data_IF_325029383995
#
_entry.id   IF_325029383995
#
_cell.length_a   1.000
_cell.length_b   1.000
_cell.length_c   1.000
_cell.angle_alpha   90.00
_cell.angle_beta   90.00
_cell.angle_gamma   90.00
#
_symmetry.space_group_name_H-M   'P 1'
#
loop_
_entity.id
_entity.type
_entity.pdbx_description
1 polymer ?
#
# COMPACT_ATOMS: atom_id res chain seq x y z
N UNK A 1 26.24 -7.07 18.68
CA UNK A 1 25.23 -5.89 18.96
C UNK A 1 25.06 -4.93 17.95
N UNK A 2 26.19 -4.66 17.02
CA UNK A 2 26.26 -3.33 16.30
C UNK A 2 25.56 -4.02 15.15
N UNK A 3 26.01 -5.36 14.37
CA UNK A 3 25.15 -5.35 13.14
C UNK A 3 23.73 -5.65 13.74
N UNK A 4 23.31 -6.05 14.77
CA UNK A 4 22.22 -6.49 14.99
C UNK A 4 21.44 -5.24 14.72
N UNK A 5 21.56 -3.90 15.40
CA UNK A 5 20.89 -2.89 15.44
C UNK A 5 21.15 -2.00 14.38
N UNK A 6 21.99 -1.67 13.21
CA UNK A 6 21.86 -0.97 12.16
C UNK A 6 21.28 -2.17 11.35
N UNK A 7 21.22 -3.74 11.19
CA UNK A 7 20.17 -4.60 10.86
C UNK A 7 18.49 -4.12 11.28
N UNK A 8 17.93 -4.05 12.26
CA UNK A 8 16.93 -3.94 12.92
C UNK A 8 16.29 -2.84 12.69
N UNK A 9 17.01 -1.62 12.57
CA UNK A 9 17.10 0.05 12.36
C UNK A 9 16.78 -0.08 10.76
N UNK A 10 17.50 -0.71 9.82
CA UNK A 10 17.17 -0.62 8.71
C UNK A 10 16.22 -1.41 8.49
N UNK A 11 15.73 -2.73 8.38
CA UNK A 11 14.61 -3.36 8.24
C UNK A 11 13.71 -2.72 8.30
N UNK A 12 13.38 -1.92 9.59
CA UNK A 12 12.43 -1.02 9.67
C UNK A 12 12.06 0.03 8.80
N UNK A 13 13.08 0.68 8.51
CA UNK A 13 12.69 1.74 7.06
C UNK A 13 12.21 0.82 5.98
N UNK A 14 13.42 -0.36 5.76
CA UNK A 14 12.84 -0.74 4.17
C UNK A 14 11.12 -1.12 4.61
N UNK A 15 10.98 -1.88 5.97
CA UNK A 15 9.36 -2.29 5.88
C UNK A 15 8.35 -1.11 5.56
N UNK A 16 8.81 -0.43 6.44
CA UNK A 16 7.27 1.17 5.30
C UNK A 16 7.73 1.93 4.41
N UNK A 17 9.14 1.61 3.64
CA UNK A 17 9.09 2.25 2.34
C UNK A 17 8.58 0.75 1.19
N UNK A 18 8.21 -0.49 1.87
CA UNK A 18 7.52 -1.07 1.52
C UNK A 18 5.62 -1.33 0.93
N UNK A 19 5.40 -0.73 2.64
CA UNK A 19 4.06 -0.41 2.92
C UNK A 19 3.67 0.37 2.27
N UNK A 20 4.48 1.67 2.21
CA UNK A 20 4.17 3.02 1.20
C UNK A 20 4.21 3.03 -0.02
N UNK A 21 5.22 1.86 -0.53
CA UNK A 21 5.60 1.97 -2.46
C UNK A 21 3.79 0.76 -3.00
N UNK A 22 3.45 0.38 -1.68
CA UNK A 22 2.42 -0.47 -1.94
C UNK A 22 0.86 0.21 -2.24
N UNK A 23 0.87 1.12 -1.20
CA UNK A 23 -0.06 2.22 -0.89
C UNK A 23 -0.41 2.97 -1.86
N UNK A 24 0.36 3.03 -2.72
CA UNK A 24 0.51 3.96 -3.54
C UNK A 24 0.39 3.52 -4.95
N UNK A 25 0.59 2.43 -5.34
CA UNK A 25 -0.11 1.61 -6.33
C UNK A 25 -1.20 1.30 -6.58
N UNK A 26 -1.16 0.78 -7.77
CA UNK A 26 -3.10 0.34 -8.30
C UNK A 26 -2.83 -0.87 -7.48
N UNK A 27 -2.17 -1.58 -7.29
CA UNK A 27 -2.10 -2.93 -6.73
C UNK A 27 -3.21 -3.36 -5.62
N UNK A 28 -4.31 -1.94 -5.18
CA UNK A 28 -4.97 -2.18 -3.76
C UNK A 28 -6.29 -1.73 -4.85
N UNK A 29 -6.25 -1.52 -6.24
CA UNK A 29 -7.20 -0.69 -6.60
C UNK A 29 -8.61 -1.80 -6.68
N UNK A 30 -8.58 -3.03 -6.80
CA UNK A 30 -9.69 -4.05 -7.03
C UNK A 30 -10.06 -4.37 -5.78
N UNK A 31 -9.48 -3.83 -4.66
CA UNK A 31 -10.23 -4.19 -3.04
C UNK A 31 -11.22 -3.25 -2.77
N UNK A 32 -11.24 -1.57 -3.65
CA UNK A 32 -11.66 -0.39 -3.60
C UNK A 32 -12.92 -0.28 -4.72
N UNK A 33 -12.19 -0.56 -5.65
CA UNK A 33 -12.83 -0.73 -7.04
C UNK A 33 -12.55 -2.17 -8.11
N UNK A 34 -13.84 -1.64 -9.01
CA UNK A 34 -12.97 -2.83 -10.28
C UNK A 34 -12.05 -2.09 -10.91
N UNK A 35 -11.24 -2.89 -11.15
CA UNK A 35 -10.10 -2.01 -12.25
C UNK A 35 -10.48 -1.27 -13.71
N UNK A 36 -9.80 -0.09 -13.47
CA UNK A 36 -10.39 0.78 -14.27
C UNK A 36 -8.99 1.90 -15.03
N UNK A 37 -9.30 2.67 -16.16
CA UNK A 37 -8.10 3.38 -16.45
C UNK A 37 -7.90 4.27 -15.60
N UNK A 38 -9.22 4.98 -15.58
CA UNK A 38 -9.39 6.39 -14.66
C UNK A 38 -10.23 6.33 -13.72
N UNK A 39 -10.52 7.18 -12.82
CA UNK A 39 -11.63 7.27 -11.60
C UNK A 39 -12.02 8.53 -11.47
N UNK A 40 -12.89 9.04 -11.51
CA UNK A 40 -13.82 10.43 -10.84
C UNK A 40 -14.50 9.97 -10.60
N UNK A 41 -14.43 11.41 -9.18
CA UNK A 41 -16.30 11.67 -8.64
C UNK A 41 -16.83 13.07 -9.09
N UNK A 42 -18.23 12.77 -8.75
CA UNK A 42 -18.93 14.37 -9.39
C UNK A 42 -19.94 14.19 -7.81
N UNK A 43 -19.62 14.88 -6.90
CA UNK A 43 -20.48 14.78 -5.80
C UNK A 43 -21.46 15.38 -6.13
N UNK A 44 -22.30 16.31 -6.73
CA UNK A 44 -23.18 16.81 -7.32
C UNK A 44 -24.61 15.79 -7.85
N UNK A 45 -23.45 15.30 -8.53
CA UNK A 45 -24.16 13.91 -9.76
C UNK A 45 -24.58 12.75 -8.55
N UNK A 46 -23.46 12.50 -7.37
CA UNK A 46 -23.51 11.27 -6.74
C UNK A 46 -24.63 11.47 -5.31
N UNK A 47 -24.55 12.94 -5.15
CA UNK A 47 -25.97 13.13 -3.88
C UNK A 47 -27.17 13.48 -4.96
N UNK A 48 -27.59 13.58 -6.12
CA UNK A 48 -28.31 14.25 -6.27
C UNK A 48 -29.53 12.29 -6.79
N UNK A 49 -28.34 11.91 -7.20
CA UNK A 49 -28.82 10.19 -7.93
C UNK A 49 -29.36 9.25 -6.63
N UNK A 50 -28.64 9.72 -4.57
CA UNK A 50 -28.85 9.12 -3.82
C UNK A 50 -29.99 9.21 -3.34
N UNK A 51 -31.67 9.14 -4.36
CA UNK A 51 -33.42 9.29 -4.13
C UNK A 51 -33.41 7.41 -4.59
N UNK A 52 -35.03 7.57 -4.29
CA UNK A 52 -35.36 6.18 -4.71
C UNK A 52 -35.54 5.93 -6.65
N UNK A 53 -35.24 7.33 -6.92
CA UNK A 53 -35.47 7.26 -8.66
C UNK A 53 -34.36 7.51 -8.89
N UNK A 54 -33.06 7.52 -8.47
CA UNK A 54 -32.07 7.69 -8.55
C UNK A 54 -31.01 6.69 -9.67
N UNK A 55 -31.72 5.34 -9.77
CA UNK A 55 -31.28 4.54 -10.72
C UNK A 55 -31.24 5.09 -12.02
N UNK A 56 -32.15 5.91 -12.79
CA UNK A 56 -32.62 6.51 -13.99
C UNK A 56 -31.92 7.26 -14.29
N UNK A 57 -31.32 8.40 -12.93
CA UNK A 57 -30.47 9.16 -13.38
C UNK A 57 -28.60 9.21 -13.79
N UNK A 58 -28.71 7.71 -12.66
CA UNK A 58 -27.21 7.08 -12.79
C UNK A 58 -27.24 6.74 -14.32
N UNK A 59 -28.23 6.33 -14.38
CA UNK A 59 -27.82 5.65 -16.13
C UNK A 59 -27.29 6.59 -17.20
N UNK A 60 -28.48 7.61 -17.05
CA UNK A 60 -28.54 8.65 -18.28
C UNK A 60 -27.01 9.60 -17.82
N UNK A 61 -26.66 9.19 -17.00
CA UNK A 61 -25.45 10.47 -16.47
C UNK A 61 -24.40 9.78 -17.13
N UNK A 62 -24.27 8.29 -17.11
CA UNK A 62 -22.84 7.29 -17.74
C UNK A 62 -22.75 7.07 -19.09
N UNK A 63 -24.19 7.07 -19.46
CA UNK A 63 -24.39 7.21 -21.03
C UNK A 63 -24.17 8.35 -21.82
N UNK A 64 -24.62 9.53 -21.01
CA UNK A 64 -23.78 10.99 -21.53
C UNK A 64 -22.81 11.26 -21.61
N UNK A 65 -22.06 10.39 -20.24
CA UNK A 65 -20.65 10.95 -20.24
C UNK A 65 -19.84 9.97 -21.51
N UNK A 66 -20.07 8.77 -21.39
CA UNK A 66 -19.87 8.09 -22.25
C UNK A 66 -20.20 8.32 -24.26
N UNK A 67 -20.99 9.22 -24.70
CA UNK A 67 -21.65 10.16 -25.81
C UNK A 67 -20.33 10.98 -25.58
N UNK A 68 -19.96 12.13 -24.61
CA UNK A 68 -19.32 13.18 -24.26
C UNK A 68 -17.94 12.80 -24.61
N UNK A 69 -17.19 11.95 -23.87
CA UNK A 69 -15.99 11.41 -24.16
C UNK A 69 -15.74 10.54 -25.59
N UNK A 70 -16.72 9.95 -26.55
CA UNK A 70 -17.10 9.19 -27.91
C UNK A 70 -16.84 10.60 -28.78
N UNK A 71 -17.65 11.87 -28.31
CA UNK A 71 -17.54 13.02 -29.17
C UNK A 71 -16.20 14.11 -29.49
N UNK A 72 -15.14 13.38 -28.15
CA UNK A 72 -14.23 14.42 -28.25
C UNK A 72 -12.85 13.09 -28.55
N UNK A 73 -13.14 12.35 -29.00
CA UNK A 73 -12.20 11.20 -29.62
C UNK A 73 -11.76 10.29 -28.15
N UNK A 74 -12.37 9.84 -27.52
CA UNK A 74 -11.73 9.39 -26.49
C UNK A 74 -13.07 8.01 -26.28
N UNK A 75 -13.19 7.14 -26.88
CA UNK A 75 -14.34 6.42 -26.57
C UNK A 75 -13.78 5.55 -25.38
N UNK A 76 -15.33 5.33 -24.52
CA UNK A 76 -15.46 4.86 -23.39
C UNK A 76 -16.47 4.26 -23.06
N UNK A 77 -16.04 3.11 -22.12
CA UNK A 77 -17.60 2.65 -21.26
C UNK A 77 -16.84 3.15 -19.68
N UNK A 78 -18.38 3.71 -19.29
CA UNK A 78 -18.55 4.30 -18.13
C UNK A 78 -19.06 3.46 -16.81
N UNK A 79 -18.71 3.07 -16.18
CA UNK A 79 -19.09 2.56 -14.88
C UNK A 79 -19.03 3.36 -13.55
N UNK A 80 -20.03 2.73 -12.60
CA UNK A 80 -20.30 2.72 -11.35
C UNK A 80 -20.30 1.63 -10.32
N UNK A 81 -20.43 1.54 -9.16
CA UNK A 81 -20.64 0.68 -7.94
C UNK A 81 -21.65 1.25 -7.25
N UNK A 82 -22.24 0.92 -6.52
CA UNK A 82 -23.79 0.94 -5.36
C UNK A 82 -23.54 0.39 -4.64
N UNK A 83 -23.43 0.98 -3.95
CA UNK A 83 -23.53 0.75 -1.85
C UNK A 83 -24.80 0.31 -1.68
N UNK A 84 -25.35 -0.67 -1.10
CA UNK A 84 -26.78 -0.97 -0.27
C UNK A 84 -26.45 -1.71 0.45
N UNK A 85 -27.44 -0.74 1.39
CA UNK A 85 -27.53 -1.89 3.18
C UNK A 85 -29.10 -2.12 3.39
N UNK A 86 -28.58 -3.73 3.49
CA UNK A 86 -29.71 -4.61 3.87
C UNK A 86 -29.40 -5.51 4.74
N UNK A 87 -30.49 -6.24 5.37
CA UNK A 87 -30.60 -7.04 6.37
C UNK A 87 -30.80 -8.28 5.80
N UNK A 88 -29.19 -9.22 6.45
CA UNK A 88 -28.91 -10.54 5.96
C UNK A 88 -28.91 -11.67 6.85
N UNK A 89 -29.74 -12.66 6.69
CA UNK A 89 -29.80 -13.67 8.13
C UNK A 89 -28.97 -14.68 6.93
N UNK A 90 -28.30 -14.88 8.40
CA UNK A 90 -27.52 -16.50 8.41
C UNK A 90 -27.23 -16.70 9.29
N UNK A 91 -27.56 -18.45 9.12
CA UNK A 91 -27.18 -19.25 10.94
C UNK A 91 -28.28 -18.72 11.97
N UNK A 92 -29.33 -18.31 11.40
CA UNK A 92 -30.71 -17.54 12.86
C UNK A 92 -30.41 -16.29 12.97
N UNK A 93 -29.40 -15.72 12.26
CA UNK A 93 -28.85 -14.16 13.20
C UNK A 93 -29.31 -13.43 11.58
N UNK A 94 -29.56 -12.60 12.19
CA UNK A 94 -29.67 -11.02 11.29
C UNK A 94 -28.79 -10.13 11.26
N UNK A 95 -27.94 -9.46 10.21
CA UNK A 95 -26.91 -8.86 10.28
C UNK A 95 -27.23 -7.96 9.25
N UNK A 96 -27.37 -6.22 9.58
CA UNK A 96 -26.68 -5.23 8.59
C UNK A 96 -25.58 -5.08 7.76
N UNK A 97 -25.36 -5.53 6.42
CA UNK A 97 -24.27 -5.60 5.49
C UNK A 97 -24.92 -4.71 4.41
N UNK A 98 -23.39 -4.26 3.88
CA UNK A 98 -23.42 -3.25 2.97
C UNK A 98 -23.31 -4.13 1.40
N UNK A 99 -24.04 -4.50 0.11
CA UNK A 99 -24.09 -4.85 -0.23
C UNK A 99 -23.43 -3.99 -1.72
N UNK A 100 -22.60 -4.60 -2.06
CA UNK A 100 -21.91 -3.89 -3.40
C UNK A 100 -22.31 -4.32 -4.89
N UNK A 101 -23.53 -3.37 -5.44
CA UNK A 101 -23.18 -4.20 -7.40
C UNK A 101 -23.16 -2.74 -7.75
N UNK A 102 -22.45 -3.24 -9.11
CA UNK A 102 -22.39 -2.22 -10.18
C UNK A 102 -23.44 -1.91 -11.20
N UNK A 103 -22.68 -0.71 -11.61
CA UNK A 103 -23.84 -0.53 -13.11
C UNK A 103 -23.25 -0.09 -13.91
N UNK A 104 -23.69 -0.51 -15.65
CA UNK A 104 -22.99 -1.31 -16.26
C UNK A 104 -21.99 -1.88 -16.48
N UNK A 105 -21.64 -2.95 -14.97
CA UNK A 105 -20.75 -4.19 -15.34
C UNK A 105 -21.48 -5.25 -15.45
N UNK A 106 -20.93 -6.26 -15.25
CA UNK A 106 -20.97 -7.57 -14.77
C UNK A 106 -19.96 -8.19 -13.82
N UNK A 107 -20.49 -9.26 -13.29
CA UNK A 107 -19.62 -9.85 -12.20
C UNK A 107 -18.29 -10.43 -12.75
N UNK A 108 -18.55 -10.67 -14.22
CA UNK A 108 -17.49 -11.07 -14.32
C UNK A 108 -15.93 -9.99 -14.51
N UNK A 109 -16.13 -9.02 -14.34
CA UNK A 109 -15.60 -8.10 -14.73
C UNK A 109 -14.95 -7.43 -13.17
N UNK A 110 -14.76 -8.25 -12.03
CA UNK A 110 -14.52 -8.03 -11.10
C UNK A 110 -13.42 -9.68 -10.30
N UNK A 111 -12.83 -8.97 -9.69
CA UNK A 111 -11.87 -10.57 -8.95
C UNK A 111 -12.33 -11.24 -7.84
N UNK A 112 -11.99 -12.63 -7.89
CA UNK A 112 -12.53 -13.38 -6.83
C UNK A 112 -11.52 -14.02 -6.88
N UNK A 113 -11.26 -14.55 -4.92
CA UNK A 113 -9.77 -14.93 -4.11
C UNK A 113 -10.26 -16.65 -4.25
N UNK A 114 -11.28 -17.48 -4.76
CA UNK A 114 -11.78 -18.32 -4.14
C UNK A 114 -13.22 -18.79 -5.06
N UNK A 115 -13.86 -20.10 -5.15
CA UNK A 115 -15.16 -19.88 -5.91
C UNK A 115 -15.07 -19.72 -7.16
N UNK A 116 -16.54 -19.47 -7.74
CA UNK A 116 -16.82 -18.97 -9.40
C UNK A 116 -17.13 -17.85 -9.82
N UNK A 117 -17.10 -17.33 -10.39
CA UNK A 117 -17.65 -16.12 -10.37
C UNK A 117 -19.63 -16.11 -10.53
N UNK A 118 -19.96 -15.06 -9.84
CA UNK A 118 -21.32 -15.60 -9.82
C UNK A 118 -22.03 -15.43 -11.29
N UNK A 119 -23.18 -16.05 -11.80
CA UNK A 119 -23.89 -16.39 -12.91
C UNK A 119 -25.76 -16.07 -13.05
N UNK A 120 -25.83 -15.91 -11.97
CA UNK A 120 -27.41 -15.84 -11.71
C UNK A 120 -27.40 -14.88 -10.56
N UNK A 121 -28.80 -14.15 -10.31
CA UNK A 121 -29.00 -13.02 -9.77
C UNK A 121 -29.49 -13.72 -8.00
N UNK A 122 -29.21 -14.46 -7.95
CA UNK A 122 -29.46 -15.02 -6.19
C UNK A 122 -28.03 -15.83 -6.17
N UNK A 123 -27.00 -15.87 -6.96
CA UNK A 123 -25.55 -15.93 -6.78
C UNK A 123 -24.77 -15.04 -6.12
N UNK A 124 -23.94 -15.01 -5.12
CA UNK A 124 -23.62 -13.57 -4.48
C UNK A 124 -21.94 -14.41 -4.25
N UNK A 125 -21.19 -13.27 -3.86
CA UNK A 125 -19.81 -13.12 -3.17
C UNK A 125 -19.76 -12.53 -1.96
N UNK A 126 -18.99 -13.06 -0.93
CA UNK A 126 -18.70 -12.94 0.15
C UNK A 126 -17.67 -12.46 0.46
N UNK A 127 -16.88 -11.46 1.32
CA UNK A 127 -15.79 -11.64 2.02
C UNK A 127 -15.19 -12.39 3.27
N UNK A 128 -13.83 -12.82 3.42
CA UNK A 128 -13.32 -13.42 4.65
C UNK A 128 -14.30 -13.28 5.55
N UNK A 129 -14.63 -11.92 5.65
CA UNK A 129 -15.18 -10.52 7.45
C UNK A 129 -16.53 -11.19 7.47
N UNK A 130 -16.79 -11.20 6.11
CA UNK A 130 -18.72 -11.79 5.99
C UNK A 130 -18.58 -13.24 6.67
N UNK A 131 -17.77 -14.23 5.60
CA UNK A 131 -17.29 -15.79 6.14
C UNK A 131 -17.40 -15.50 7.65
N UNK A 132 -16.68 -15.05 8.21
CA UNK A 132 -16.49 -15.53 9.92
C UNK A 132 -17.65 -14.58 10.45
N UNK A 133 -18.36 -13.89 10.25
CA UNK A 133 -18.97 -12.77 10.71
C UNK A 133 -20.19 -13.87 10.60
N UNK A 134 -20.73 -13.98 9.99
CA UNK A 134 -21.70 -15.14 9.87
C UNK A 134 -21.77 -16.35 9.80
N UNK A 135 -20.77 -17.00 9.44
CA UNK A 135 -20.02 -18.41 9.61
C UNK A 135 -20.60 -19.17 8.23
N UNK A 136 -21.04 -18.50 7.16
CA UNK A 136 -21.35 -19.06 5.66
C UNK A 136 -20.25 -18.99 4.96
N UNK A 137 -20.16 -20.27 4.05
CA UNK A 137 -19.10 -20.94 3.45
C UNK A 137 -19.74 -21.15 1.66
N UNK A 138 -18.57 -21.18 1.14
CA UNK A 138 -19.16 -21.38 -0.41
C UNK A 138 -20.10 -22.39 -0.42
N UNK A 139 -21.25 -22.17 -1.29
CA UNK A 139 -22.32 -23.61 -1.18
C UNK A 139 -23.16 -23.16 -0.27
N UNK A 140 -23.01 -22.20 0.74
CA UNK A 140 -24.49 -21.87 2.19
C UNK A 140 -25.11 -21.22 1.25
N UNK A 141 -26.63 -21.09 2.02
CA UNK A 141 -27.51 -19.92 1.63
C UNK A 141 -27.55 -18.95 2.79
N UNK A 142 -27.67 -17.69 2.29
CA UNK A 142 -27.92 -17.29 3.21
C UNK A 142 -29.28 -16.07 2.38
N UNK A 143 -30.08 -15.74 3.27
CA UNK A 143 -31.03 -15.16 2.83
C UNK A 143 -31.00 -13.30 3.11
N UNK A 144 -31.01 -12.70 1.98
CA UNK A 144 -31.14 -10.92 1.85
C UNK A 144 -32.56 -10.48 1.68
N UNK A 145 -32.31 -9.79 2.51
CA UNK A 145 -33.86 -8.45 2.42
C UNK A 145 -33.93 -7.09 1.71
N UNK A 146 -34.50 -7.79 0.36
CA UNK A 146 -33.96 -5.97 -0.46
C UNK A 146 -35.06 -5.34 -0.06
N UNK A 147 -35.59 -5.27 0.71
CA UNK A 147 -37.27 -4.46 1.04
C UNK A 147 -38.27 -4.52 0.24
N UNK A 148 -38.14 -4.65 -0.78
CA UNK A 148 -39.28 -5.12 -2.24
C UNK A 148 -39.55 -6.80 -1.95
N UNK A 149 -38.19 -7.62 -1.49
CA UNK A 149 -38.96 -8.93 -1.70
C UNK A 149 -37.69 -9.49 -0.63
N UNK A 150 -37.58 -10.67 0.31
CA UNK A 150 -36.78 -11.46 0.55
C UNK A 150 -36.32 -12.97 -0.56
N UNK A 151 -34.64 -13.14 -0.60
CA UNK A 151 -34.48 -13.71 -1.46
C UNK A 151 -33.15 -14.76 -0.86
N UNK A 152 -33.62 -16.18 -1.17
CA UNK A 152 -32.31 -16.91 -0.76
C UNK A 152 -31.51 -16.99 -1.83
N UNK A 153 -29.80 -16.54 -1.41
CA UNK A 153 -28.50 -16.24 -2.52
C UNK A 153 -27.48 -17.32 -2.07
N UNK A 154 -26.99 -17.77 -3.19
CA UNK A 154 -26.17 -18.96 -2.71
C UNK A 154 -24.81 -18.09 -2.73
N UNK A 155 -23.90 -18.50 -1.64
CA UNK A 155 -22.43 -17.92 -1.71
C UNK A 155 -21.93 -18.78 -2.96
N UNK A 156 -21.17 -18.55 -3.76
CA UNK A 156 -20.39 -18.85 -4.56
C UNK A 156 -18.96 -18.44 -5.09
N UNK A 157 -18.19 -17.64 -4.46
CA UNK A 157 -16.98 -17.25 -4.09
C UNK A 157 -16.52 -16.50 -3.41
N UNK A 158 -15.55 -16.25 -3.03
CA UNK A 158 -15.00 -14.79 -2.03
C UNK A 158 -14.30 -14.11 -2.98
N UNK A 159 -14.15 -12.98 -2.18
CA UNK A 159 -14.05 -11.44 -2.73
C UNK A 159 -12.79 -11.22 -1.58
N UNK A 160 -12.30 -10.00 -2.05
CA UNK A 160 -11.05 -9.19 -1.33
C UNK A 160 -11.98 -7.51 -0.91
N UNK A 161 -12.54 -6.99 -0.18
CA UNK A 161 -12.43 -5.81 -0.36
C UNK A 161 -12.16 -4.78 0.96
N UNK A 162 -11.63 -3.64 1.04
CA UNK A 162 -11.46 -2.80 1.90
C UNK A 162 -12.49 -1.64 2.48
N UNK A 163 -13.65 -2.19 1.55
CA UNK A 163 -14.57 -0.84 1.75
C UNK A 163 -15.21 -1.78 3.12
N UNK A 164 -15.93 -1.10 3.67
CA UNK A 164 -16.51 -1.17 4.76
C UNK A 164 -15.48 -2.13 6.12
N UNK A 165 -14.28 -2.06 6.34
CA UNK A 165 -13.36 -2.93 6.41
C UNK A 165 -13.87 -4.23 6.10
N UNK A 166 -13.97 -4.89 4.85
CA UNK A 166 -14.53 -5.75 4.57
C UNK A 166 -15.74 -6.50 4.95
N UNK A 167 -16.30 -5.95 5.48
CA UNK A 167 -17.45 -6.31 5.95
C UNK A 167 -18.42 -5.87 4.47
N UNK A 168 -18.64 -6.84 3.31
CA UNK A 168 -18.74 -6.50 1.87
C UNK A 168 -19.83 -8.07 1.93
N UNK A 169 -21.17 -7.76 0.88
CA UNK A 169 -20.94 -8.55 0.36
C UNK A 169 -21.15 -8.38 -1.36
N UNK A 170 -20.85 -8.92 -2.33
CA UNK A 170 -20.95 -8.49 -4.01
C UNK A 170 -22.08 -9.14 -4.44
N UNK A 171 -23.14 -8.60 -5.52
CA UNK A 171 -24.55 -9.22 -5.57
C UNK A 171 -24.17 -9.16 -7.35
N UNK A 172 -24.39 -10.09 -8.33
CA UNK A 172 -24.49 -10.19 -9.30
C UNK A 172 -25.83 -8.71 -10.08
N UNK A 173 -25.44 -8.03 -10.88
CA UNK A 173 -25.60 -7.22 -11.80
C UNK A 173 -27.20 -7.17 -12.02
N UNK A 174 -28.00 -8.74 -12.06
CA UNK A 174 -29.54 -8.54 -11.86
C UNK A 174 -30.10 -8.77 -10.84
N UNK A 175 -29.59 -8.42 -9.63
CA UNK A 175 -30.20 -8.71 -8.40
C UNK A 175 -30.99 -7.50 -8.18
N UNK A 176 -32.34 -7.57 -7.55
CA UNK A 176 -33.19 -6.81 -6.94
C UNK A 176 -33.29 -5.93 -6.61
N UNK A 177 -32.12 -4.68 -6.78
CA UNK A 177 -32.06 -3.72 -6.00
C UNK A 177 -32.86 -2.62 -6.20
N UNK A 178 -33.09 -2.07 -4.67
CA UNK A 178 -33.67 -0.79 -4.54
C UNK A 178 -32.73 0.28 -4.23
N UNK A 179 -32.99 1.77 -4.80
CA UNK A 179 -32.34 2.94 -4.76
C UNK A 179 -32.63 3.39 -3.50
N UNK A 180 -34.09 2.99 -2.86
CA UNK A 180 -33.95 3.72 -1.41
C UNK A 180 -33.48 2.72 -0.69
N UNK A 181 -32.59 1.53 -0.47
CA UNK A 181 -31.76 1.19 0.43
C UNK A 181 -30.30 1.75 -0.01
N UNK A 182 -30.07 2.99 -0.68
CA UNK A 182 -28.27 3.29 -1.33
C UNK A 182 -28.12 3.81 0.02
N UNK A 183 -26.83 3.53 0.55
CA UNK A 183 -25.91 4.30 1.35
C UNK A 183 -24.87 5.20 0.71
N UNK A 184 -24.21 4.56 0.04
CA UNK A 184 -23.34 5.05 -0.62
C UNK A 184 -23.19 4.87 -2.33
N UNK A 185 -22.27 5.73 -2.86
CA UNK A 185 -21.95 5.55 -4.29
C UNK A 185 -19.85 5.53 -4.56
N UNK A 186 -19.48 4.75 -5.28
CA UNK A 186 -17.95 4.65 -5.31
C UNK A 186 -17.89 5.63 -6.54
N UNK A 187 -16.77 6.20 -6.75
CA UNK A 187 -16.27 6.84 -7.65
C UNK A 187 -16.53 6.43 -9.39
N UNK A 188 -16.99 7.22 -9.99
CA UNK A 188 -17.34 6.84 -11.56
C UNK A 188 -15.82 6.36 -12.15
N UNK A 189 -16.09 5.19 -13.02
CA UNK A 189 -14.60 4.53 -13.75
C UNK A 189 -14.81 4.62 -15.01
N UNK A 190 -13.88 5.13 -15.89
CA UNK A 190 -13.76 4.97 -17.36
C UNK A 190 -12.91 3.77 -17.53
N UNK A 191 -13.37 3.01 -18.75
CA UNK A 191 -12.61 2.17 -19.53
C UNK A 191 -12.68 2.48 -20.72
N UNK A 192 -11.31 2.73 -21.58
CA UNK A 192 -11.49 3.38 -22.90
C UNK A 192 -11.19 2.09 -23.47
N UNK A 193 -12.46 1.59 -24.59
CA UNK A 193 -12.64 0.66 -25.46
C UNK A 193 -11.44 0.56 -26.96
N UNK A 194 -10.94 1.19 -26.84
CA UNK A 194 -9.27 1.39 -28.07
C UNK A 194 -8.34 0.86 -27.56
N UNK A 195 -8.10 0.32 -26.06
CA UNK A 195 -6.66 0.17 -25.72
C UNK A 195 -5.88 0.98 -26.11
N UNK A 196 -5.54 2.21 -25.13
CA UNK A 196 -4.58 3.57 -25.27
C UNK A 196 -3.36 3.16 -24.44
N UNK A 197 -1.96 3.56 -24.78
CA UNK A 197 -1.16 3.51 -24.40
C UNK A 197 -0.86 3.96 -22.68
N UNK A 198 -0.36 3.53 -22.07
CA UNK A 198 -0.38 3.76 -20.29
C UNK A 198 0.01 5.78 -20.41
N UNK A 199 0.60 5.91 -21.20
CA UNK A 199 0.78 7.63 -21.44
C UNK A 199 -0.14 8.28 -22.52
N UNK A 200 -1.25 7.85 -22.98
CA UNK A 200 -2.00 8.39 -23.87
C UNK A 200 -2.97 8.48 -22.71
N UNK A 201 -3.30 7.42 -21.51
CA UNK A 201 -4.37 7.59 -20.59
C UNK A 201 -3.98 8.85 -19.89
N UNK A 202 -2.51 9.11 -19.53
CA UNK A 202 -2.17 10.23 -18.61
C UNK A 202 -2.63 11.94 -19.60
N UNK A 203 -2.24 11.62 -20.89
CA UNK A 203 -2.65 12.48 -21.38
C UNK A 203 -4.24 13.03 -21.83
N UNK A 204 -5.17 11.62 -21.75
CA UNK A 204 -6.87 11.83 -21.81
C UNK A 204 -7.33 12.13 -20.44
N UNK A 205 -6.22 11.81 -19.33
CA UNK A 205 -6.81 12.32 -17.99
C UNK A 205 -6.80 13.52 -18.02
N UNK A 206 -5.72 14.27 -18.21
CA UNK A 206 -5.49 15.71 -18.67
C UNK A 206 -6.31 17.00 -19.32
N UNK A 207 -7.24 15.79 -20.53
CA UNK A 207 -8.25 16.36 -21.61
C UNK A 207 -9.41 15.89 -20.88
N UNK A 208 -9.76 15.24 -19.93
CA UNK A 208 -11.01 14.68 -18.96
C UNK A 208 -11.24 15.96 -18.25
N UNK A 209 -9.93 16.08 -17.20
CA UNK A 209 -10.33 17.35 -16.14
C UNK A 209 -10.54 18.49 -16.71
N UNK A 210 -9.97 18.69 -18.01
CA UNK A 210 -10.93 19.99 -18.74
C UNK A 210 -11.82 19.74 -19.26
N UNK A 211 -12.82 18.88 -19.84
CA UNK A 211 -13.72 18.55 -20.15
C UNK A 211 -14.83 18.86 -19.11
N UNK A 212 -14.28 18.30 -18.05
CA UNK A 212 -15.40 18.08 -16.82
C UNK A 212 -15.48 19.08 -16.24
N UNK A 213 -14.58 20.12 -16.11
CA UNK A 213 -14.25 20.94 -15.18
C UNK A 213 -13.87 20.58 -14.12
N UNK A 214 -12.85 19.16 -13.63
CA UNK A 214 -13.01 18.47 -12.44
C UNK A 214 -11.63 18.25 -12.35
N UNK A 215 -11.07 18.82 -11.27
CA UNK A 215 -9.25 18.16 -10.99
C UNK A 215 -9.11 16.73 -10.25
N UNK A 216 -10.48 16.00 -10.30
CA UNK A 216 -10.52 14.33 -8.81
C UNK A 216 -10.71 13.55 -10.19
N UNK A 217 -9.96 13.08 -11.10
CA UNK A 217 -9.69 12.77 -12.54
C UNK A 217 -8.24 12.03 -12.08
N UNK A 218 -8.38 10.74 -11.78
CA UNK A 218 -7.04 10.37 -11.11
C UNK A 218 -7.25 8.41 -11.84
N UNK A 219 -6.28 8.65 -11.73
CA UNK A 219 -5.28 6.89 -12.02
C UNK A 219 -5.71 6.22 -11.23
N UNK A 220 -5.32 4.68 -11.35
CA UNK A 220 -5.40 3.67 -10.75
C UNK A 220 -4.90 3.96 -9.28
N UNK A 221 -3.65 4.37 -9.40
CA UNK A 221 -2.53 4.81 -7.79
C UNK A 221 -2.66 5.59 -7.02
N UNK A 222 -3.33 6.96 -8.06
CA UNK A 222 -3.65 8.40 -7.61
C UNK A 222 -5.12 7.83 -6.67
N UNK A 223 -6.11 6.88 -7.12
CA UNK A 223 -7.24 6.47 -7.11
C UNK A 223 -7.47 5.80 -5.50
N UNK A 224 -6.56 4.83 -5.08
CA UNK A 224 -5.79 4.01 -3.94
C UNK A 224 -5.34 5.51 -2.81
N UNK A 225 -4.71 5.98 -3.24
CA UNK A 225 -3.86 7.43 -2.25
C UNK A 225 -4.45 7.67 -2.09
N UNK A 226 -5.92 8.40 -2.46
CA UNK A 226 -7.16 9.01 -2.17
C UNK A 226 -8.08 8.44 -1.43
N UNK A 227 -8.38 7.58 -1.59
CA UNK A 227 -9.51 6.26 -0.71
C UNK A 227 -8.66 5.91 0.38
N UNK A 228 -7.23 5.54 0.33
CA UNK A 228 -6.51 5.62 1.80
C UNK A 228 -6.63 6.86 2.69
N UNK A 229 -6.27 7.88 2.26
CA UNK A 229 -6.44 9.09 2.77
C UNK A 229 -4.79 8.94 3.69
N UNK A 230 -4.33 7.95 3.82
CA UNK A 230 -2.85 7.89 4.73
C UNK A 230 -1.95 7.50 4.20
N UNK A 231 -1.35 7.40 2.65
CA UNK A 231 -0.43 7.33 2.50
C UNK A 231 0.84 8.32 2.18
N UNK A 232 0.23 9.63 2.67
CA UNK A 232 0.79 10.58 2.62
C UNK A 232 1.77 11.07 3.95
N UNK A 233 0.38 10.38 5.23
CA UNK A 233 1.05 10.00 6.63
C UNK A 233 1.86 8.75 6.80
N UNK A 234 1.80 7.75 6.19
CA UNK A 234 2.57 6.82 6.21
C UNK A 234 3.97 7.21 5.51
N UNK A 235 4.30 8.26 4.73
CA UNK A 235 5.00 8.57 3.82
C UNK A 235 6.05 9.73 5.10
N UNK A 236 5.33 10.35 5.79
CA UNK A 236 5.62 11.19 6.67
C UNK A 236 6.23 10.30 7.83
N UNK A 237 6.42 9.21 7.80
CA UNK A 237 6.05 8.43 9.21
C UNK A 237 7.83 7.63 8.79
N UNK A 238 7.81 7.23 7.70
CA UNK A 238 8.60 6.72 6.73
C UNK A 238 10.07 7.52 6.84
N UNK A 239 9.77 9.14 6.69
CA UNK A 239 10.74 9.69 6.80
C UNK A 239 11.11 10.42 7.91
N UNK A 240 10.51 10.18 9.02
CA UNK A 240 10.36 10.56 10.35
C UNK A 240 11.03 9.30 11.09
N UNK A 241 10.80 8.14 10.93
CA UNK A 241 11.92 6.52 11.19
C UNK A 241 13.17 6.39 10.40
N UNK A 242 13.07 6.65 9.17
CA UNK A 242 14.59 7.32 8.51
C UNK A 242 15.75 8.40 9.39
N UNK A 243 15.21 9.89 9.70
CA UNK A 243 15.84 10.20 10.28
C UNK A 243 16.22 9.54 11.59
N UNK A 244 15.41 8.82 12.46
CA UNK A 244 15.55 8.26 13.76
C UNK A 244 16.92 7.31 13.45
N UNK A 245 16.50 6.51 12.51
CA UNK A 245 17.68 5.38 12.53
C UNK A 245 18.85 5.93 12.37
N UNK A 246 18.67 7.05 11.13
CA UNK A 246 20.40 8.03 11.02
C UNK A 246 21.04 8.59 12.14
N UNK A 247 19.88 9.35 13.16
CA UNK A 247 20.43 9.18 14.52
C UNK A 247 21.01 8.53 15.74
N UNK A 248 20.61 7.19 15.78
CA UNK A 248 20.94 5.92 15.79
C UNK A 248 22.21 5.83 15.29
N UNK A 249 22.47 5.24 14.62
CA UNK A 249 23.28 4.71 13.24
C UNK A 249 24.42 5.58 13.79
N UNK A 250 24.33 7.23 13.75
CA UNK A 250 25.52 8.14 13.90
C UNK A 250 25.96 7.62 15.16
N UNK A 251 25.13 8.17 16.41
CA UNK A 251 25.45 7.61 17.84
C UNK A 251 26.17 6.17 18.10
N UNK A 252 25.66 5.01 17.65
CA UNK A 252 26.18 4.04 17.97
C UNK A 252 27.56 4.55 17.10
N UNK A 253 27.97 4.29 15.98
CA UNK A 253 29.31 4.62 15.34
C UNK A 253 30.03 5.52 16.38
N UNK A 254 29.91 6.49 16.52
CA UNK A 254 30.08 7.48 17.50
C UNK A 254 30.83 7.20 19.10
N UNK A 255 29.93 6.39 19.75
CA UNK A 255 30.25 5.27 20.99
C UNK A 255 31.12 4.24 20.69
N UNK A 256 30.80 3.71 19.68
CA UNK A 256 31.68 2.50 19.75
C UNK A 256 32.87 2.59 18.86
N UNK A 257 33.65 3.72 18.10
CA UNK A 257 34.55 3.86 17.61
C UNK A 257 35.53 4.89 18.53
N UNK A 258 35.17 5.36 19.36
CA UNK A 258 35.29 6.28 20.79
C UNK A 258 35.90 4.97 21.03
N UNK A 259 35.42 3.96 21.72
CA UNK A 259 35.37 3.18 22.14
C UNK A 259 36.70 1.95 22.02
N UNK A 260 36.92 1.43 20.92
CA UNK A 260 38.12 1.12 19.90
C UNK A 260 38.83 1.77 19.64
N UNK A 261 38.73 2.95 19.14
CA UNK A 261 40.18 4.00 19.38
C UNK A 261 40.69 3.69 20.85
N UNK A 262 40.24 3.90 21.96
CA UNK A 262 40.34 4.07 23.23
C UNK A 262 41.34 2.60 23.75
N UNK A 263 40.53 1.34 23.40
CA UNK A 263 41.15 0.06 23.69
C UNK A 263 42.05 -0.34 23.16
N UNK A 264 42.30 0.39 21.99
CA UNK A 264 42.95 0.10 20.58
C UNK A 264 44.15 1.52 20.83
N UNK A 265 44.10 1.86 21.89
CA UNK A 265 45.32 3.32 21.60
C UNK A 265 46.76 2.69 21.23
N UNK A 266 47.11 2.04 22.33
CA UNK A 266 48.60 1.59 22.63
C UNK A 266 49.14 0.77 21.04
N UNK A 267 47.93 0.13 20.40
CA UNK A 267 48.00 -0.64 19.12
C UNK A 267 48.72 0.19 18.16
N UNK A 268 47.39 1.64 18.33
CA UNK A 268 47.92 2.81 17.46
C UNK A 268 49.00 3.61 17.39
N UNK A 269 49.24 3.60 18.65
CA UNK A 269 50.90 4.26 18.76
C UNK A 269 52.22 3.58 18.13
N UNK A 270 52.08 2.38 18.62
CA UNK A 270 52.92 1.32 18.43
C UNK A 270 52.88 1.33 16.53
N UNK A 271 51.77 1.18 15.97
CA UNK A 271 51.35 1.29 14.27
C UNK A 271 51.90 2.54 13.73
N UNK A 272 51.85 3.95 14.62
CA UNK A 272 52.30 5.07 14.25
C UNK A 272 54.34 5.15 14.13
N UNK A 273 54.41 4.26 15.32
CA UNK A 273 56.13 4.66 15.98
C UNK A 273 56.67 3.53 14.70
N UNK A 274 56.21 2.40 13.99
CA UNK A 274 56.33 1.83 12.99
C UNK A 274 56.34 2.31 11.70
N UNK A 275 55.79 3.86 11.51
CA UNK A 275 56.11 4.62 10.34
C UNK A 275 54.16 4.64 9.70
N UNK A 276 53.89 4.20 9.88
CA UNK A 276 52.21 3.94 9.56
C UNK A 276 51.66 5.52 9.59
N UNK A 277 50.98 6.00 8.48
CA UNK A 277 50.48 7.41 8.49
C UNK A 277 49.06 7.20 9.29
N UNK A 278 49.05 8.69 9.89
CA UNK A 278 47.22 8.90 10.46
C UNK A 278 46.32 8.46 9.10
N UNK A 279 46.26 8.64 8.20
CA UNK A 279 45.40 8.44 7.27
C UNK A 279 45.27 6.91 6.85
N UNK A 280 46.49 6.30 7.02
CA UNK A 280 46.12 4.85 6.59
C UNK A 280 45.56 3.92 8.11
N UNK A 281 45.75 4.51 9.30
CA UNK A 281 44.58 4.17 10.40
C UNK A 281 43.74 4.66 10.00
N UNK A 282 43.36 5.61 10.42
CA UNK A 282 41.97 6.49 9.83
C UNK A 282 40.91 5.59 8.90
N UNK A 283 41.42 5.03 7.76
CA UNK A 283 40.67 4.71 6.81
C UNK A 283 40.37 2.96 6.89
N UNK A 284 41.46 2.60 7.61
CA UNK A 284 41.25 0.79 7.98
C UNK A 284 40.38 1.07 9.19
N UNK A 285 40.13 1.90 10.36
CA UNK A 285 38.95 1.75 11.25
C UNK A 285 37.80 2.17 10.37
N UNK A 286 37.46 3.46 9.90
CA UNK A 286 36.40 3.63 8.49
C UNK A 286 35.82 2.40 8.13
N UNK A 287 36.86 1.60 7.10
CA UNK A 287 36.50 0.60 6.61
C UNK A 287 35.83 -0.50 7.31
N UNK A 288 36.15 -0.64 8.45
CA UNK A 288 35.89 -1.96 9.45
C UNK A 288 34.44 -1.58 9.87
N UNK A 289 33.65 -0.06 10.30
CA UNK A 289 32.61 0.01 10.49
C UNK A 289 31.39 -0.20 9.23
N UNK A 290 32.57 0.36 8.17
CA UNK A 290 31.46 0.14 6.87
C UNK A 290 31.81 -1.68 6.12
N UNK A 291 32.56 -2.15 6.25
CA UNK A 291 32.43 -3.80 6.46
C UNK A 291 31.44 -4.12 6.87
N UNK A 292 30.98 -4.14 8.41
CA UNK A 292 29.90 -4.25 9.52
C UNK A 292 28.66 -3.55 9.25
N UNK A 293 28.61 -2.65 8.81
CA UNK A 293 27.16 -2.03 8.26
C UNK A 293 26.76 -2.46 7.01
N UNK A 294 27.75 -2.81 5.77
CA UNK A 294 27.24 -3.49 4.83
C UNK A 294 26.78 -4.45 4.82
N UNK A 295 26.99 -5.88 5.30
CA UNK A 295 26.23 -6.75 6.03
C UNK A 295 25.43 -6.49 6.60
N UNK A 296 24.80 -5.36 7.59
CA UNK A 296 23.96 -5.11 7.92
C UNK A 296 22.75 -4.85 7.21
N UNK A 297 23.35 -3.91 6.67
CA UNK A 297 22.19 -3.25 4.96
C UNK A 297 22.19 -4.37 4.33
N UNK A 298 22.54 -4.94 3.77
CA UNK A 298 22.20 -6.43 2.72
C UNK A 298 21.44 -7.25 3.40
N UNK A 299 21.99 -7.74 4.40
CA UNK A 299 20.91 -8.51 5.16
C UNK A 299 19.03 -8.07 5.77
N UNK A 300 19.41 -6.55 5.76
CA UNK A 300 18.22 -6.14 6.29
C UNK A 300 17.39 -5.94 4.94
N UNK A 301 17.99 -5.83 3.66
CA UNK A 301 17.20 -5.45 2.26
C UNK A 301 16.85 -6.89 2.07
N UNK A 302 16.96 -7.92 1.85
CA UNK A 302 16.89 -9.60 1.73
C UNK A 302 15.99 -9.69 2.51
N UNK A 303 16.05 -9.31 4.03
CA UNK A 303 15.05 -9.38 5.16
C UNK A 303 13.73 -8.75 4.94
N UNK A 304 13.64 -7.34 4.19
CA UNK A 304 12.96 -6.65 4.12
C UNK A 304 11.81 -7.17 3.84
N UNK A 305 11.62 -8.06 2.55
CA UNK A 305 10.50 -8.33 2.24
C UNK A 305 9.35 -9.51 3.11
N UNK A 306 10.00 -10.61 3.31
CA UNK A 306 9.26 -11.22 4.25
C UNK A 306 9.01 -10.57 5.78
N UNK A 307 9.57 -9.84 6.30
CA UNK A 307 8.95 -8.67 7.49
C UNK A 307 8.02 -8.11 7.28
N UNK A 308 7.70 -7.27 5.63
CA UNK A 308 7.22 -6.63 5.73
C UNK A 308 5.64 -7.45 5.47
N UNK A 309 5.96 -8.88 4.67
CA UNK A 309 4.46 -9.99 4.77
C UNK A 309 4.26 -10.07 5.95
N UNK A 310 4.82 -10.53 7.28
CA UNK A 310 4.64 -10.62 8.58
C UNK A 310 4.07 -9.70 9.36
N UNK A 311 4.49 -8.23 8.99
CA UNK A 311 3.95 -7.37 10.05
C UNK A 311 2.26 -6.67 9.38
N UNK A 312 2.71 -6.48 7.85
CA UNK A 312 1.88 -6.00 6.98
C UNK A 312 0.49 -7.06 6.91
N UNK A 313 0.94 -8.13 6.76
CA UNK A 313 -0.25 -9.18 6.37
C UNK A 313 -1.58 -9.42 7.26
N UNK A 314 -0.73 -9.20 8.41
CA UNK A 314 -1.92 -9.12 9.57
C UNK A 314 -3.16 -8.01 9.75
N UNK A 315 -2.50 -6.83 9.61
CA UNK A 315 -3.22 -5.58 9.46
C UNK A 315 -3.95 -5.53 8.06
N UNK A 316 -3.11 -5.58 6.63
CA UNK A 316 -4.25 -5.87 5.94
C UNK A 316 -5.44 -6.57 5.65
N UNK A 317 -5.71 -7.93 6.40
CA UNK A 317 -6.21 -8.84 6.35
C UNK A 317 -7.30 -8.38 7.90
N UNK A 318 -7.09 -7.57 8.33
CA UNK A 318 -8.07 -6.81 9.01
C UNK A 318 -8.89 -5.83 8.55
N UNK A 319 -8.13 -5.31 7.25
CA UNK A 319 -9.41 -4.26 6.67
C UNK A 319 -9.47 -5.11 5.73
N UNK A 320 -10.22 -6.17 5.68
CA UNK A 320 -10.57 -7.13 4.91
C UNK A 320 -9.82 -7.91 3.43
N UNK A 321 -8.02 -7.64 3.57
CA UNK A 321 -7.61 -8.11 2.15
C UNK A 321 -6.33 -9.07 2.49
N UNK A 322 -6.75 -10.43 2.50
CA UNK A 322 -5.65 -11.65 2.62
C UNK A 322 -4.66 -12.20 1.94
N UNK A 323 -4.81 -11.43 0.31
CA UNK A 323 -4.21 -11.34 -0.53
C UNK A 323 -3.18 -10.43 -1.00
N UNK A 324 -2.49 -10.23 -0.91
CA UNK A 324 -1.96 -8.89 -1.16
C UNK A 324 -0.37 -9.27 -1.89
N UNK A 325 -0.44 -8.93 -2.96
CA UNK A 325 1.28 -8.27 -4.00
C UNK A 325 1.65 -7.17 -3.52
N UNK A 326 2.81 -7.76 -2.53
CA UNK A 326 3.52 -6.15 -2.28
C UNK A 326 3.89 -5.66 -3.21
N UNK A 327 4.29 -4.13 -3.82
CA UNK A 327 5.04 -3.15 -4.51
C UNK A 327 6.84 -3.63 -4.08
N UNK A 328 8.03 -3.67 -4.20
CA UNK A 328 9.20 -3.92 -3.87
C UNK A 328 9.78 -3.14 -4.96
N UNK A 329 9.95 -2.26 -4.95
CA UNK A 329 11.01 -1.30 -5.59
C UNK A 329 12.54 -1.55 -5.36
N UNK A 330 13.30 -2.31 -6.06
CA UNK A 330 14.32 -2.97 -6.29
C UNK A 330 15.52 -1.66 -5.94
N UNK A 331 15.51 -0.53 -6.64
CA UNK A 331 16.14 0.56 -6.10
C UNK A 331 16.48 1.04 -5.04
N UNK A 332 15.45 1.50 -4.43
CA UNK A 332 14.74 1.68 -2.96
C UNK A 332 15.34 0.94 -2.21
N UNK A 333 15.03 -0.36 -2.09
CA UNK A 333 15.27 -1.50 -1.11
C UNK A 333 17.07 -1.76 -0.98
N UNK A 334 17.49 -2.13 -2.70
CA UNK A 334 18.77 -3.20 -2.67
C UNK A 334 20.06 -1.32 -2.44
N UNK A 335 19.47 0.02 -2.73
CA UNK A 335 20.66 1.02 -3.33
C UNK A 335 20.36 2.06 -2.60
N UNK A 336 18.82 2.47 -2.32
CA UNK A 336 18.73 3.93 -1.95
C UNK A 336 18.79 4.06 -0.48
N UNK A 337 17.95 3.48 0.39
CA UNK A 337 17.77 3.24 1.55
C UNK A 337 19.12 2.59 2.60
N UNK A 338 19.47 1.53 1.88
CA UNK A 338 20.94 1.09 2.44
C UNK A 338 22.15 1.96 2.32
N UNK A 339 22.06 2.66 1.29
CA UNK A 339 23.01 3.09 0.57
C UNK A 339 23.11 5.03 1.26
N UNK A 340 22.19 5.28 1.99
CA UNK A 340 21.80 6.26 2.94
C UNK A 340 22.62 6.30 4.48
N UNK A 341 21.99 5.03 4.61
CA UNK A 341 22.70 4.54 5.81
C UNK A 341 23.77 4.19 6.27
N UNK A 342 24.39 3.49 5.62
CA UNK A 342 26.25 3.34 4.90
C UNK A 342 26.92 4.27 5.08
N UNK A 343 26.23 5.25 3.96
CA UNK A 343 27.24 6.92 3.82
C UNK A 343 27.26 7.57 5.28
N UNK A 344 26.07 7.30 5.53
CA UNK A 344 26.21 8.17 7.22
C UNK A 344 27.23 7.22 8.12
N UNK A 345 27.11 6.30 8.04
CA UNK A 345 28.21 5.18 9.26
C UNK A 345 29.56 5.55 8.22
N UNK A 346 29.90 5.63 7.30
CA UNK A 346 31.37 6.20 7.05
C UNK A 346 31.46 7.55 7.27
N UNK A 347 30.30 8.23 7.48
CA UNK A 347 31.06 9.95 7.82
C UNK A 347 31.05 10.10 9.60
N UNK A 348 30.06 8.62 10.17
CA UNK A 348 30.08 9.39 11.55
C UNK A 348 31.20 8.11 12.10
N UNK A 349 31.81 7.32 11.17
CA UNK A 349 33.28 6.70 11.91
C UNK A 349 34.15 7.52 11.58
N UNK A 350 34.53 8.20 10.18
CA UNK A 350 35.61 8.77 9.22
C UNK A 350 35.80 10.12 10.56
N UNK A 351 34.61 10.91 10.93
CA UNK A 351 34.82 11.75 11.66
C UNK A 351 35.17 11.46 12.95
N UNK A 352 35.14 10.64 13.59
CA UNK A 352 35.33 10.34 15.16
C UNK A 352 36.95 9.29 14.95
N UNK A 353 37.28 9.19 13.78
CA UNK A 353 38.46 8.12 13.68
C UNK A 353 39.04 9.10 13.41
N UNK A 354 39.24 10.55 13.47
CA UNK A 354 39.74 11.93 13.25
C UNK A 354 40.49 12.06 14.40
N UNK A 355 40.40 11.67 15.57
CA UNK A 355 40.68 11.41 17.12
C UNK A 355 42.23 10.26 17.05
N UNK A 356 42.31 9.72 16.20
CA UNK A 356 43.43 9.00 16.06
C UNK A 356 44.89 9.99 16.48
N UNK A 357 44.41 11.28 15.01
CA UNK A 357 45.89 12.07 15.26
C UNK A 357 46.11 12.80 16.37
N UNK A 358 45.31 12.81 17.17
CA UNK A 358 45.42 13.01 18.99
C UNK A 358 46.39 11.82 19.38
N UNK A 359 46.57 11.50 19.42
CA UNK A 359 47.76 10.17 19.57
C UNK A 359 49.06 10.02 19.20
N UNK A 360 49.82 9.95 20.53
CA UNK A 360 51.03 10.10 19.83
C UNK A 360 52.25 9.38 20.14
N UNK A 361 52.76 8.91 19.46
CA UNK A 361 54.18 7.47 19.77
C UNK A 361 54.09 7.61 20.80
N UNK A 362 54.61 8.28 22.09
CA UNK A 362 55.07 8.53 23.16
C UNK A 362 53.97 7.95 24.33
N UNK A 363 52.62 7.94 23.89
CA UNK A 363 51.91 7.30 24.69
C UNK A 363 51.99 5.77 24.82
N UNK A 364 52.72 5.49 23.80
CA UNK A 364 52.96 3.79 24.26
C UNK A 364 54.27 3.31 26.29
N UNK A 365 55.16 5.14 26.22
CA UNK A 365 55.58 4.90 27.06
C UNK A 365 54.30 4.84 29.06
N UNK A 366 53.18 5.34 29.08
CA UNK A 366 52.07 5.64 30.20
C UNK A 366 50.94 4.16 30.05
N UNK A 367 51.49 2.96 29.39
CA UNK A 367 50.86 1.55 29.84
C UNK A 367 51.48 0.77 30.96
N UNK A 368 51.72 1.02 32.42
CA UNK A 368 51.99 0.39 33.60
C UNK A 368 50.44 0.46 34.65
#
# INVERSE_FOLDING_TARGET
TIIITFFICTVLVLLLVNTTSTMRSDTLVTTLASRSDLYYTDLTEMMGSMTADGRQRVENYLRDTEKLLAENDMPAKVISEVQYKYRVSAGGKDYSIVCLKGIHTKASDYEYTEGLVPQNANEIAITPTIAKMTGAKIGDTVTIDYGTEKRECIVVAYFQSMNQLGAVIRLHEDAPTDFAHISSMAAYQINFTDDPSASEIENRKEKIKKLFDNEDVMNAAEYCDDSMNCASAMEAVQYLFLGITLIVVFLICVLMERSFISDEKSQIAILKATGFSDQRIIRWHTARFGFVTLIAVLLAAICSVPVTHLVDGPIYSMLGVSKLSYVIDPWKIFLIYPGIVFLMTLAASGLTALHIRGIKSSDISNIE
#
